data_IF_981364062568
#
_entry.id   IF_981364062568
#
_cell.length_a   1.000
_cell.length_b   1.000
_cell.length_c   1.000
_cell.angle_alpha   90.00
_cell.angle_beta   90.00
_cell.angle_gamma   90.00
#
_symmetry.space_group_name_H-M   'P 1'
#
loop_
_entity.id
_entity.type
_entity.pdbx_description
1 polymer ?
#
# COMPACT_ATOMS: atom_id res chain seq x y z
N UNK A 1 52.06 -10.56 -35.00
CA UNK A 1 51.48 -9.17 -34.69
C UNK A 1 49.80 -9.85 -34.29
N UNK A 2 49.55 -10.36 -33.05
CA UNK A 2 48.16 -10.60 -33.05
C UNK A 2 47.33 -9.62 -32.75
N UNK A 3 46.23 -8.72 -33.27
CA UNK A 3 45.59 -8.10 -32.84
C UNK A 3 44.88 -8.23 -31.30
N UNK A 4 44.73 -7.17 -30.52
CA UNK A 4 44.16 -7.63 -29.25
C UNK A 4 42.80 -6.88 -29.82
N UNK A 5 41.94 -8.00 -29.64
CA UNK A 5 39.96 -7.57 -29.54
C UNK A 5 39.71 -6.83 -28.61
N UNK A 6 39.18 -5.91 -28.66
CA UNK A 6 38.71 -5.00 -27.93
C UNK A 6 37.20 -5.73 -27.11
N UNK A 7 37.75 -5.66 -25.59
CA UNK A 7 36.65 -5.84 -24.43
C UNK A 7 35.61 -4.92 -25.02
N UNK A 8 34.48 -5.65 -24.60
CA UNK A 8 33.39 -4.71 -24.59
C UNK A 8 33.12 -3.83 -23.25
N UNK A 9 32.73 -2.62 -23.32
CA UNK A 9 33.16 -1.86 -21.97
C UNK A 9 32.14 -2.32 -21.03
N UNK A 10 31.90 -1.86 -19.79
CA UNK A 10 31.40 -2.39 -18.32
C UNK A 10 29.56 -1.85 -18.79
N UNK A 11 29.02 -2.28 -18.40
CA UNK A 11 27.33 -1.66 -17.91
C UNK A 11 27.55 -0.83 -17.17
N UNK A 12 27.87 0.55 -18.08
CA UNK A 12 27.66 1.75 -17.26
C UNK A 12 26.42 1.67 -15.24
N UNK A 13 27.09 1.60 -14.95
CA UNK A 13 26.76 2.14 -13.63
C UNK A 13 25.52 2.93 -13.58
N UNK A 14 24.09 2.67 -13.61
CA UNK A 14 22.97 3.78 -13.19
C UNK A 14 23.57 4.32 -12.17
N UNK A 15 23.72 5.41 -12.04
CA UNK A 15 23.85 5.78 -10.79
C UNK A 15 22.49 6.47 -10.67
N UNK A 16 21.71 5.69 -9.58
CA UNK A 16 20.83 6.33 -9.17
C UNK A 16 20.23 8.21 -9.02
N UNK A 17 20.24 9.13 -9.63
CA UNK A 17 20.45 10.04 -9.09
C UNK A 17 19.39 10.63 -7.93
N UNK A 18 19.76 10.98 -6.57
CA UNK A 18 19.52 11.22 -5.21
C UNK A 18 19.12 12.53 -4.84
N UNK A 19 18.57 13.62 -6.18
CA UNK A 19 18.59 15.31 -6.47
C UNK A 19 16.77 14.92 -6.28
N UNK A 20 15.59 14.23 -5.78
CA UNK A 20 14.65 14.71 -5.31
C UNK A 20 14.86 15.45 -4.28
N UNK A 21 13.77 16.86 -4.39
CA UNK A 21 13.82 17.53 -2.99
C UNK A 21 13.26 17.07 -1.81
N UNK A 22 14.05 17.25 -0.72
CA UNK A 22 13.42 17.30 0.40
C UNK A 22 12.50 17.63 0.76
N UNK A 23 11.71 16.69 1.12
CA UNK A 23 10.05 17.34 1.41
C UNK A 23 10.40 18.13 3.33
N UNK A 24 9.67 19.69 3.17
CA UNK A 24 9.67 19.56 4.59
C UNK A 24 9.38 19.32 5.83
N UNK A 25 10.59 19.34 6.48
CA UNK A 25 10.63 18.38 7.75
C UNK A 25 9.68 19.23 8.91
N UNK A 26 8.48 18.81 9.12
CA UNK A 26 7.86 19.17 10.19
C UNK A 26 8.06 18.47 11.49
N UNK A 27 8.39 18.84 12.66
CA UNK A 27 8.82 18.43 13.83
C UNK A 27 7.16 18.24 14.26
N UNK A 28 6.58 17.44 14.80
CA UNK A 28 5.75 16.71 15.45
C UNK A 28 6.09 17.05 16.73
N UNK A 29 5.16 17.36 17.65
CA UNK A 29 4.85 18.02 19.07
C UNK A 29 5.06 16.46 19.76
N UNK A 30 5.22 15.50 18.76
CA UNK A 30 4.52 14.16 19.99
C UNK A 30 5.90 13.45 20.05
N UNK A 31 5.93 12.71 20.94
CA UNK A 31 7.29 12.38 21.98
C UNK A 31 7.42 10.69 21.41
N UNK A 32 8.97 9.92 21.48
CA UNK A 32 8.65 9.12 21.71
C UNK A 32 8.22 8.19 22.51
N UNK A 33 7.73 8.48 23.86
CA UNK A 33 6.89 8.23 24.54
C UNK A 33 5.46 7.78 24.34
N UNK A 34 4.85 8.57 23.15
CA UNK A 34 3.38 8.44 22.23
C UNK A 34 3.52 7.20 21.24
N UNK A 35 4.65 6.96 20.88
CA UNK A 35 5.35 5.74 19.48
C UNK A 35 4.85 4.86 20.20
N UNK A 36 5.73 4.50 21.49
CA UNK A 36 5.29 3.53 22.35
C UNK A 36 4.12 2.90 23.22
N UNK A 37 3.14 3.94 23.25
CA UNK A 37 1.45 3.80 23.63
C UNK A 37 0.75 4.03 22.34
N UNK A 38 0.97 3.89 21.56
CA UNK A 38 -0.03 4.06 20.48
C UNK A 38 -1.09 2.71 20.20
N UNK A 39 -2.40 3.25 19.97
CA UNK A 39 -3.18 2.38 20.01
C UNK A 39 -3.83 2.07 18.78
N UNK A 40 -3.16 1.17 17.69
CA UNK A 40 -4.31 1.46 16.24
C UNK A 40 -5.22 0.91 16.23
N UNK A 41 -5.81 0.24 16.89
CA UNK A 41 -7.06 -0.44 16.78
C UNK A 41 -8.46 0.77 16.75
N UNK A 42 -7.96 2.05 17.46
CA UNK A 42 -8.54 3.24 17.74
C UNK A 42 -8.24 4.23 16.80
N UNK A 43 -7.24 3.89 15.80
CA UNK A 43 -7.06 4.93 13.98
C UNK A 43 -8.02 4.84 13.42
N UNK A 44 -9.01 5.62 13.51
CA UNK A 44 -9.96 5.73 12.69
C UNK A 44 -10.14 7.30 11.50
N UNK A 45 -9.71 6.97 10.64
CA UNK A 45 -9.75 8.27 9.12
C UNK A 45 -10.95 8.20 8.76
N UNK A 46 -11.41 9.03 8.46
CA UNK A 46 -12.49 10.10 7.91
C UNK A 46 -12.22 10.74 7.13
N UNK A 47 -13.34 10.79 6.24
CA UNK A 47 -13.55 11.91 5.24
C UNK A 47 -12.30 11.22 3.97
N UNK A 48 -12.29 10.11 3.61
CA UNK A 48 -11.67 9.13 3.01
C UNK A 48 -11.84 8.34 2.14
N UNK A 49 -11.51 7.87 0.80
CA UNK A 49 -11.82 6.94 -0.08
C UNK A 49 -11.25 5.17 0.44
N UNK A 50 -11.78 4.46 0.66
CA UNK A 50 -11.26 3.40 0.90
C UNK A 50 -11.71 1.93 -0.15
N UNK A 51 -10.82 1.42 -0.71
CA UNK A 51 -11.09 0.38 -1.79
C UNK A 51 -11.96 -0.84 -1.06
N UNK A 52 -13.46 -0.80 -1.88
CA UNK A 52 -13.71 -2.09 -1.16
C UNK A 52 -13.93 -3.56 -2.19
N UNK A 53 -13.77 -3.17 -3.32
CA UNK A 53 -13.88 -4.30 -4.31
C UNK A 53 -13.16 -3.92 -5.24
N UNK A 54 -12.62 -5.23 -6.01
CA UNK A 54 -12.01 -4.76 -7.66
C UNK A 54 -13.87 -5.11 -8.16
N UNK A 55 -13.56 -4.20 -9.10
CA UNK A 55 -14.75 -3.77 -10.28
C UNK A 55 -15.39 -5.10 -10.81
N UNK A 56 -14.48 -5.84 -11.49
CA UNK A 56 -15.32 -7.19 -11.90
C UNK A 56 -16.06 -8.35 -10.94
N UNK A 57 -15.52 -7.93 -9.28
CA UNK A 57 -16.06 -8.98 -8.37
C UNK A 57 -17.42 -8.22 -8.20
N UNK A 58 -17.73 -6.94 -8.65
CA UNK A 58 -19.31 -6.61 -8.43
C UNK A 58 -20.15 -6.51 -9.55
N UNK A 59 -21.28 -7.38 -9.51
CA UNK A 59 -22.61 -7.18 -9.88
C UNK A 59 -24.02 -6.78 -9.64
N UNK A 60 -25.30 -7.33 -10.17
CA UNK A 60 -25.97 -6.71 -10.00
C UNK A 60 -26.70 -7.32 -8.36
N UNK A 61 -25.98 -8.74 -8.19
CA UNK A 61 -26.18 -9.26 -6.87
C UNK A 61 -25.61 -8.15 -5.77
N UNK A 62 -25.80 -7.73 -4.68
CA UNK A 62 -25.43 -6.96 -3.40
C UNK A 62 -24.17 -7.75 -3.02
N UNK A 63 -22.87 -7.12 -2.62
CA UNK A 63 -22.09 -7.75 -2.18
C UNK A 63 -21.87 -6.80 -0.55
N UNK A 64 -21.65 -7.67 0.40
CA UNK A 64 -21.45 -6.79 1.59
C UNK A 64 -20.32 -6.66 2.01
N UNK A 65 -19.64 -5.49 2.04
CA UNK A 65 -18.54 -4.74 2.53
C UNK A 65 -18.56 -4.00 3.82
N UNK A 66 -17.41 -3.75 4.56
CA UNK A 66 -17.09 -2.38 5.62
C UNK A 66 -16.49 -2.07 5.80
N UNK A 67 -16.07 -0.93 6.25
CA UNK A 67 -15.21 -0.12 6.50
C UNK A 67 -15.39 0.52 8.54
N UNK A 68 -14.88 0.00 8.62
CA UNK A 68 -14.72 0.42 10.50
C UNK A 68 -16.05 -0.28 11.24
N UNK A 69 -16.24 -1.33 11.05
CA UNK A 69 -17.42 -2.23 11.36
C UNK A 69 -18.78 -1.51 10.24
N UNK A 70 -18.61 -0.29 9.50
CA UNK A 70 -20.08 0.65 8.98
C UNK A 70 -19.75 -0.66 7.71
N UNK A 71 -21.56 -0.99 7.28
CA UNK A 71 -21.73 -1.59 5.90
C UNK A 71 -21.98 -1.15 5.05
N UNK A 72 -20.81 -1.89 4.05
CA UNK A 72 -21.35 -0.99 2.43
C UNK A 72 -21.95 -2.15 1.72
N UNK A 73 -22.91 -1.88 1.11
CA UNK A 73 -23.75 -3.17 0.14
C UNK A 73 -23.59 -2.52 -1.16
N UNK A 74 -23.02 -3.37 -1.94
CA UNK A 74 -22.07 -2.68 -3.35
C UNK A 74 -23.00 -3.50 -4.24
N UNK A 75 -23.62 -2.95 -5.43
CA UNK A 75 -24.26 -3.83 -6.76
C UNK A 75 -24.16 -2.55 -7.75
N UNK A 76 -24.64 -3.41 -8.76
CA UNK A 76 -24.69 -2.22 -9.72
C UNK A 76 -26.61 -2.57 -10.48
N UNK A 77 -27.29 -1.13 -10.77
CA UNK A 77 -27.85 -0.82 -11.12
C UNK A 77 -27.49 -0.04 -12.44
N UNK A 78 -28.47 -0.45 -13.59
CA UNK A 78 -27.86 0.39 -14.83
C UNK A 78 -26.55 0.47 -15.55
N UNK A 79 -25.93 -0.47 -15.08
CA UNK A 79 -24.45 -0.70 -15.14
C UNK A 79 -23.60 0.37 -14.16
N UNK A 80 -24.69 1.16 -13.29
CA UNK A 80 -23.47 2.19 -12.57
C UNK A 80 -23.67 1.89 -11.22
N UNK A 81 -21.86 1.73 -10.64
CA UNK A 81 -21.80 1.06 -9.54
C UNK A 81 -22.71 2.11 -7.89
N UNK A 82 -23.54 1.13 -7.06
CA UNK A 82 -24.00 2.06 -5.78
C UNK A 82 -23.51 1.12 -4.67
N UNK A 83 -23.45 2.01 -3.62
CA UNK A 83 -22.97 1.47 -2.37
C UNK A 83 -24.46 2.26 -1.48
N UNK A 84 -24.34 1.49 -0.84
CA UNK A 84 -25.55 1.93 0.54
C UNK A 84 -25.26 1.16 1.85
N UNK A 85 -25.71 1.71 2.91
CA UNK A 85 -25.91 1.34 4.27
C UNK A 85 -26.80 0.22 4.54
N UNK A 86 -27.98 -0.15 3.65
CA UNK A 86 -28.68 -0.95 3.79
C UNK A 86 -28.83 -1.74 2.92
N UNK A 87 -29.18 -2.99 2.79
CA UNK A 87 -29.66 -4.28 1.64
C UNK A 87 -30.83 -3.58 0.72
N UNK A 88 -30.53 -3.64 -0.79
CA UNK A 88 -31.60 -3.45 -1.23
C UNK A 88 -33.05 -4.04 -0.93
N UNK A 89 -33.06 -4.86 -0.53
CA UNK A 89 -34.16 -5.97 0.25
C UNK A 89 -34.81 -5.18 1.76
N UNK A 90 -33.46 -4.97 2.34
CA UNK A 90 -33.84 -4.29 3.89
C UNK A 90 -34.94 -3.65 4.12
N UNK A 91 -36.08 -4.02 4.87
CA UNK A 91 -37.08 -3.08 5.76
C UNK A 91 -36.40 -1.76 6.86
N UNK A 92 -35.85 -0.92 6.28
CA UNK A 92 -35.25 -0.07 6.82
C UNK A 92 -36.35 0.65 8.35
N UNK A 93 -35.53 -0.05 9.28
CA UNK A 93 -35.91 0.60 10.63
C UNK A 93 -35.32 1.44 11.43
N UNK A 94 -33.98 1.75 11.28
CA UNK A 94 -33.14 1.99 11.80
C UNK A 94 -32.60 3.45 11.45
N UNK A 95 -32.50 3.95 12.22
CA UNK A 95 -31.89 5.56 11.50
C UNK A 95 -30.31 5.12 10.43
N UNK A 96 -30.33 6.15 9.72
CA UNK A 96 -29.13 6.10 8.69
C UNK A 96 -27.77 6.78 9.11
N UNK A 97 -26.55 6.23 9.10
CA UNK A 97 -25.77 7.15 9.13
C UNK A 97 -25.15 8.12 9.22
N UNK A 98 -24.41 9.35 10.12
CA UNK A 98 -23.75 10.37 9.53
C UNK A 98 -22.93 10.31 7.93
N UNK A 99 -22.54 8.90 7.72
CA UNK A 99 -21.80 8.97 6.29
C UNK A 99 -22.35 8.91 5.37
N UNK A 100 -23.74 8.71 5.20
CA UNK A 100 -24.47 8.77 3.75
C UNK A 100 -25.21 10.07 3.26
N UNK A 101 -26.03 9.86 2.22
CA UNK A 101 -26.67 10.58 1.94
C UNK A 101 -28.27 10.60 2.23
N UNK A 102 -29.29 11.29 1.97
CA UNK A 102 -30.93 11.30 2.67
C UNK A 102 -31.07 9.84 2.34
N UNK A 103 -30.80 9.13 1.39
CA UNK A 103 -30.98 7.95 1.03
C UNK A 103 -30.84 6.54 1.19
N UNK A 104 -29.45 6.85 2.48
CA UNK A 104 -28.54 5.87 3.16
C UNK A 104 -27.45 5.32 2.07
N UNK A 105 -27.15 6.47 1.16
CA UNK A 105 -26.41 5.65 0.34
C UNK A 105 -24.99 6.37 0.01
N UNK A 106 -23.84 6.12 0.48
CA UNK A 106 -22.51 6.51 0.48
C UNK A 106 -21.81 7.11 -0.94
N UNK A 107 -21.31 7.86 -1.25
CA UNK A 107 -20.52 8.44 -2.21
C UNK A 107 -19.78 7.32 -2.57
N UNK A 108 -19.74 6.96 -3.83
CA UNK A 108 -18.69 5.60 -4.07
C UNK A 108 -18.47 5.75 -5.87
N UNK A 109 -16.96 5.51 -5.96
CA UNK A 109 -16.67 5.15 -7.84
C UNK A 109 -15.75 4.26 -8.01
N UNK A 110 -15.33 4.50 -9.18
CA UNK A 110 -14.48 3.21 -9.72
C UNK A 110 -13.61 4.02 -10.49
N UNK A 111 -11.95 3.34 -9.97
CA UNK A 111 -10.97 4.44 -10.53
C UNK A 111 -9.75 3.02 -10.38
N UNK A 112 -9.26 3.19 -11.18
CA UNK A 112 -7.91 1.90 -11.09
C UNK A 112 -8.50 0.70 -11.10
N UNK A 113 -10.04 -0.38 -11.54
CA UNK A 113 -10.03 -0.85 -11.76
C UNK A 113 -10.69 -1.79 -10.46
N UNK A 114 -10.76 -0.74 -9.03
CA UNK A 114 -11.22 -0.81 -8.31
C UNK A 114 -12.59 -0.27 -7.81
N UNK A 115 -13.85 -0.44 -6.99
CA UNK A 115 -14.94 0.68 -6.32
C UNK A 115 -14.39 0.95 -5.03
N UNK A 116 -14.11 2.31 -5.28
CA UNK A 116 -13.86 3.15 -3.52
C UNK A 116 -15.06 3.68 -3.39
N UNK A 117 -15.32 3.14 -2.32
CA UNK A 117 -16.30 4.02 -1.15
C UNK A 117 -15.91 5.08 -0.16
N UNK A 118 -17.01 6.27 -0.43
CA UNK A 118 -16.37 7.36 0.63
C UNK A 118 -16.66 6.97 2.41
N UNK A 119 -15.66 7.06 2.81
CA UNK A 119 -16.16 7.53 4.46
C UNK A 119 -16.17 8.27 5.26
N UNK A 120 -17.25 8.88 5.50
CA UNK A 120 -16.73 10.15 6.38
C UNK A 120 -18.22 11.09 5.79
N UNK A 121 -18.11 12.73 5.75
CA UNK A 121 -19.39 13.49 5.29
C UNK A 121 -19.61 13.24 3.92
N UNK A 122 -20.68 12.97 3.47
CA UNK A 122 -20.63 13.17 1.87
C UNK A 122 -20.38 13.69 1.33
N UNK A 123 -20.63 15.67 1.34
CA UNK A 123 -20.32 16.68 0.73
C UNK A 123 -19.25 16.59 0.91
N UNK A 124 -18.77 16.15 1.55
CA UNK A 124 -16.82 16.52 1.20
C UNK A 124 -16.28 15.30 0.45
N UNK A 125 -17.01 14.44 -0.43
CA UNK A 125 -16.63 13.42 -1.07
C UNK A 125 -15.69 14.43 -2.13
N UNK A 126 -14.30 14.09 -2.48
CA UNK A 126 -13.89 15.04 -3.10
C UNK A 126 -12.67 13.93 -3.94
N UNK A 127 -12.89 13.18 -5.81
CA UNK A 127 -11.78 12.89 -6.13
C UNK A 127 -10.50 12.87 -5.82
N UNK A 128 -10.24 14.02 -5.89
CA UNK A 128 -8.60 14.72 -5.77
C UNK A 128 -8.64 13.97 -4.21
N UNK A 129 -8.97 13.26 -3.42
CA UNK A 129 -8.57 12.80 -2.31
C UNK A 129 -8.37 11.54 -2.73
N UNK A 130 -8.28 10.75 -4.04
CA UNK A 130 -7.87 9.39 -4.10
C UNK A 130 -5.92 9.56 -4.24
N UNK A 131 -5.91 7.97 -3.70
CA UNK A 131 -4.15 8.06 -4.09
C UNK A 131 -4.03 7.92 -5.36
N UNK A 132 -2.29 8.82 -5.81
CA UNK A 132 -1.76 8.39 -7.22
C UNK A 132 -1.30 7.37 -7.47
N UNK A 133 -1.70 6.40 -8.21
CA UNK A 133 -1.16 5.22 -8.83
C UNK A 133 -0.99 5.39 -10.02
N UNK A 134 -0.18 6.09 -10.75
CA UNK A 134 0.63 5.80 -11.96
C UNK A 134 0.70 4.64 -13.21
N UNK A 135 0.95 3.68 -12.10
CA UNK A 135 1.29 2.42 -12.59
C UNK A 135 -0.15 1.56 -12.56
N UNK A 136 -1.20 1.76 -12.83
CA UNK A 136 -2.77 1.48 -12.89
C UNK A 136 -3.49 2.52 -14.33
N UNK A 137 -3.95 1.67 -14.95
CA UNK A 137 -5.08 2.52 -15.84
C UNK A 137 -6.17 3.25 -15.18
N UNK A 138 -6.19 4.15 -15.37
CA UNK A 138 -7.38 4.86 -14.72
C UNK A 138 -8.72 4.61 -14.88
N UNK A 139 -9.16 4.15 -15.83
CA UNK A 139 -10.71 3.43 -16.54
C UNK A 139 -10.27 1.99 -17.37
N UNK A 140 -11.12 1.14 -16.88
CA UNK A 140 -10.97 -0.14 -16.68
C UNK A 140 -10.11 -0.71 -15.54
N UNK A 141 -9.66 -2.15 -15.25
CA UNK A 141 -8.89 -2.59 -14.54
C UNK A 141 -8.10 -3.33 -15.49
N UNK A 142 -6.89 -3.87 -14.52
CA UNK A 142 -6.07 -5.11 -14.84
C UNK A 142 -6.48 -6.51 -15.04
N UNK A 143 -5.96 -7.73 -15.93
CA UNK A 143 -6.85 -8.29 -15.58
C UNK A 143 -6.89 -9.46 -14.63
N UNK A 144 -7.86 -10.12 -14.57
CA UNK A 144 -8.31 -10.62 -13.08
C UNK A 144 -7.19 -11.85 -12.40
N UNK A 145 -6.30 -11.74 -12.80
CA UNK A 145 -4.82 -12.80 -12.58
C UNK A 145 -3.88 -11.77 -12.22
N UNK A 146 -4.05 -10.65 -12.18
CA UNK A 146 -3.53 -9.40 -11.46
C UNK A 146 -4.11 -8.98 -10.25
N UNK A 147 -4.92 -9.57 -9.84
CA UNK A 147 -5.60 -9.28 -8.61
C UNK A 147 -5.58 -9.80 -7.93
N UNK A 148 -5.51 -9.96 -6.05
CA UNK A 148 -5.61 -10.72 -5.23
C UNK A 148 -6.69 -10.03 -4.39
N UNK A 149 -7.47 -10.69 -3.82
CA UNK A 149 -8.34 -10.78 -2.28
C UNK A 149 -7.87 -11.28 -0.77
N UNK A 150 -7.15 -10.62 -0.08
CA UNK A 150 -5.71 -10.82 1.06
C UNK A 150 -7.46 -10.30 2.57
N UNK A 151 -6.92 -11.08 3.68
CA UNK A 151 -7.50 -10.82 4.81
C UNK A 151 -6.52 -10.80 5.73
N UNK A 152 -6.29 -9.95 6.80
CA UNK A 152 -5.61 -10.08 7.83
C UNK A 152 -6.53 -9.81 8.95
N UNK A 153 -6.38 -10.58 10.20
CA UNK A 153 -6.97 -10.81 11.20
C UNK A 153 -5.96 -9.47 12.14
N UNK A 154 -5.67 -8.18 11.67
CA UNK A 154 -5.40 -7.51 12.63
C UNK A 154 -5.72 -6.26 12.04
N UNK A 155 -5.49 -5.04 12.89
CA UNK A 155 -6.06 -3.64 12.50
C UNK A 155 -5.10 -3.30 10.99
N UNK A 156 -5.51 -2.61 10.23
CA UNK A 156 -5.20 -1.75 8.83
C UNK A 156 -3.77 -0.85 9.51
N UNK A 157 -3.41 -0.09 10.39
CA UNK A 157 -2.45 0.13 10.68
C UNK A 157 -1.70 -0.29 11.18
N UNK A 158 -1.16 -1.73 11.45
CA UNK A 158 -0.28 -2.87 12.34
C UNK A 158 0.04 -3.45 10.45
N UNK A 159 -0.79 -3.61 9.32
CA UNK A 159 -0.69 -3.99 8.30
C UNK A 159 0.00 -2.97 7.78
N UNK A 160 -0.02 -2.03 7.52
CA UNK A 160 0.44 -0.79 7.17
C UNK A 160 1.92 -0.53 7.68
N UNK A 161 2.01 -0.77 8.77
CA UNK A 161 3.64 -0.72 9.31
C UNK A 161 4.11 -2.04 9.50
N UNK A 162 3.84 -3.33 9.20
CA UNK A 162 4.67 -4.20 8.51
C UNK A 162 4.82 -3.99 7.29
N UNK A 163 4.19 -3.32 6.30
CA UNK A 163 4.33 -3.16 4.60
C UNK A 163 5.57 -2.02 4.81
N UNK A 164 5.62 -0.83 5.16
CA UNK A 164 6.44 0.10 5.28
C UNK A 164 8.02 -0.28 5.98
N UNK A 165 7.75 -1.32 6.34
CA UNK A 165 9.32 -1.84 7.17
C UNK A 165 10.04 -2.38 6.14
N UNK A 166 10.79 -2.14 5.02
CA UNK A 166 10.88 -2.97 3.87
C UNK A 166 11.94 -4.24 4.23
N UNK A 167 12.90 -4.09 5.41
CA UNK A 167 13.97 -4.68 6.23
C UNK A 167 13.69 -6.12 6.36
N UNK A 168 11.88 -6.24 7.02
CA UNK A 168 11.08 -7.74 6.92
C UNK A 168 11.70 -8.59 6.08
N UNK A 169 11.68 -8.20 4.72
CA UNK A 169 11.31 -9.13 3.79
C UNK A 169 12.99 -10.29 3.45
N UNK A 170 13.34 -9.61 4.15
CA UNK A 170 15.55 -10.62 3.52
C UNK A 170 15.33 -11.77 4.80
N UNK A 171 14.12 -11.51 5.47
CA UNK A 171 14.13 -12.46 6.78
C UNK A 171 12.90 -13.40 6.59
N UNK A 172 11.73 -12.55 6.48
CA UNK A 172 9.92 -13.24 6.53
C UNK A 172 10.03 -13.71 4.76
N UNK A 173 10.41 -13.34 4.16
CA UNK A 173 10.02 -13.69 2.40
C UNK A 173 11.53 -14.24 1.80
N UNK A 174 12.50 -14.52 2.25
CA UNK A 174 13.39 -14.59 2.05
C UNK A 174 13.71 -16.08 0.63
N UNK A 175 12.83 -17.17 0.81
CA UNK A 175 12.23 -18.46 -0.16
C UNK A 175 11.58 -17.00 -1.01
N UNK A 176 11.13 -16.23 -1.54
CA UNK A 176 10.53 -15.70 -2.40
C UNK A 176 11.44 -13.98 -3.02
N UNK A 177 12.25 -13.71 -2.16
CA UNK A 177 12.71 -12.08 -2.51
C UNK A 177 14.05 -12.24 -2.29
N UNK A 178 14.62 -13.42 -1.94
CA UNK A 178 16.36 -13.56 -1.25
C UNK A 178 16.49 -12.82 0.16
N UNK A 179 17.78 -13.89 0.55
CA UNK A 179 18.79 -13.22 1.29
C UNK A 179 18.87 -11.76 1.50
N UNK A 180 19.77 -11.05 2.70
CA UNK A 180 19.75 -10.11 3.03
C UNK A 180 21.48 -9.82 2.33
N UNK A 181 22.17 -10.83 1.44
CA UNK A 181 23.17 -10.66 1.51
C UNK A 181 23.30 -9.71 0.27
N UNK A 182 24.20 -8.75 0.20
CA UNK A 182 24.00 -7.23 -0.58
C UNK A 182 25.50 -6.65 -0.16
N UNK A 183 26.27 -6.08 -1.39
CA UNK A 183 27.68 -5.38 -0.70
C UNK A 183 27.44 -3.75 0.08
N UNK A 184 26.08 -3.12 -0.38
CA UNK A 184 25.52 -2.02 0.18
C UNK A 184 24.73 -1.67 0.40
N UNK A 185 23.83 -1.59 1.32
CA UNK A 185 22.71 -1.01 1.63
C UNK A 185 22.29 0.61 1.74
N UNK A 186 21.43 1.24 1.42
CA UNK A 186 20.78 2.56 2.00
C UNK A 186 19.48 2.83 2.42
N UNK A 187 19.07 3.37 2.82
CA UNK A 187 17.44 3.83 3.52
C UNK A 187 17.60 4.84 3.72
N UNK A 188 16.18 5.19 2.90
CA UNK A 188 15.66 6.62 2.87
C UNK A 188 14.48 6.93 3.37
N UNK A 189 14.10 8.03 3.95
CA UNK A 189 12.21 7.85 4.41
C UNK A 189 12.13 9.62 4.18
N UNK A 190 11.03 9.44 3.26
CA UNK A 190 10.43 10.88 3.39
C UNK A 190 8.58 10.48 3.64
N UNK A 191 8.88 12.06 4.05
CA UNK A 191 7.22 11.87 4.60
C UNK A 191 6.45 13.47 4.76
N UNK A 192 5.55 13.72 4.56
CA UNK A 192 4.79 14.52 4.66
C UNK A 192 3.62 14.40 5.32
N UNK A 193 2.04 15.26 5.48
CA UNK A 193 1.35 15.33 6.61
C UNK A 193 0.28 14.35 5.87
N UNK A 194 0.26 13.52 5.46
CA UNK A 194 -0.66 12.25 4.27
C UNK A 194 0.45 11.22 3.70
N UNK A 195 1.55 11.44 3.81
CA UNK A 195 2.15 10.34 3.23
C UNK A 195 3.60 9.82 3.91
N UNK A 196 3.83 8.76 3.60
CA UNK A 196 5.28 8.30 4.21
C UNK A 196 5.75 7.28 3.31
N UNK A 197 7.16 7.50 3.11
CA UNK A 197 8.01 6.34 2.13
C UNK A 197 9.32 6.41 2.28
N UNK A 198 9.40 4.51 2.43
CA UNK A 198 10.91 4.28 2.44
C UNK A 198 11.27 3.69 1.08
N UNK A 199 12.88 4.05 0.93
CA UNK A 199 13.25 3.64 -0.30
C UNK A 199 14.45 3.15 0.43
N UNK A 200 14.64 1.67 -0.07
CA UNK A 200 15.82 0.77 0.04
C UNK A 200 16.46 0.25 -1.07
N UNK A 201 17.66 0.84 -1.24
CA UNK A 201 18.58 0.64 -1.99
C UNK A 201 19.98 -0.69 -2.15
N UNK A 202 19.81 -1.24 -2.83
CA UNK A 202 20.95 -2.56 -2.27
C UNK A 202 21.89 -2.60 -3.69
N UNK A 203 22.95 -2.70 -3.33
CA UNK A 203 23.62 -2.86 -4.60
C UNK A 203 24.37 -4.64 -4.84
N UNK A 204 24.55 -4.90 -5.64
CA UNK A 204 25.18 -6.58 -5.68
C UNK A 204 24.30 -7.51 -4.87
N UNK A 205 22.98 -7.38 -4.46
CA UNK A 205 22.10 -8.08 -3.85
C UNK A 205 22.15 -9.36 -4.43
N UNK A 206 22.02 -10.35 -4.25
CA UNK A 206 21.90 -12.05 -4.33
C UNK A 206 20.41 -11.83 -4.63
N UNK A 207 20.61 -12.25 -6.76
CA UNK A 207 19.71 -12.28 -7.37
C UNK A 207 18.18 -13.64 -6.51
N UNK A 208 17.29 -12.54 -6.39
CA UNK A 208 15.63 -13.02 -6.11
C UNK A 208 15.45 -13.89 -6.27
N UNK A 209 15.01 -15.12 -5.69
CA UNK A 209 14.21 -16.66 -6.28
C UNK A 209 13.51 -16.98 -7.75
N UNK A 210 12.43 -15.90 -7.18
CA UNK A 210 11.26 -15.48 -8.21
C UNK A 210 11.90 -14.81 -9.32
N UNK A 211 12.96 -14.35 -9.18
CA UNK A 211 13.14 -12.98 -10.42
C UNK A 211 14.06 -14.30 -11.15
N UNK A 212 15.10 -14.65 -10.54
CA UNK A 212 16.31 -16.45 -10.98
C UNK A 212 15.17 -17.34 -12.18
N UNK A 213 14.04 -17.90 -11.33
CA UNK A 213 13.57 -18.94 -11.98
C UNK A 213 12.68 -18.60 -13.15
N UNK A 214 11.76 -17.03 -12.82
CA UNK A 214 10.36 -16.32 -13.93
C UNK A 214 11.52 -16.00 -14.89
N UNK A 215 12.40 -14.51 -14.44
CA UNK A 215 12.71 -13.84 -15.26
C UNK A 215 14.01 -13.89 -16.00
N UNK A 216 14.38 -15.17 -15.45
CA UNK A 216 15.45 -15.97 -16.27
C UNK A 216 16.91 -14.65 -15.73
N UNK A 217 16.97 -14.44 -14.73
CA UNK A 217 18.18 -13.98 -14.58
C UNK A 217 19.53 -14.76 -14.28
N UNK A 218 20.90 -14.53 -15.38
CA UNK A 218 21.98 -15.83 -14.74
C UNK A 218 22.77 -15.45 -13.92
N UNK A 219 22.88 -13.89 -13.97
CA UNK A 219 23.47 -13.33 -13.13
C UNK A 219 23.45 -13.80 -11.28
N UNK A 220 24.73 -13.86 -10.96
CA UNK A 220 24.69 -14.04 -9.45
C UNK A 220 23.80 -13.31 -8.14
N UNK A 221 24.77 -11.60 -8.94
CA UNK A 221 23.51 -11.06 -8.33
C UNK A 221 22.96 -9.41 -8.83
N UNK A 222 22.45 -8.40 -7.97
CA UNK A 222 21.60 -7.95 -8.87
C UNK A 222 21.66 -6.60 -8.43
N UNK A 223 21.39 -5.02 -9.06
CA UNK A 223 20.73 -4.42 -7.55
C UNK A 223 19.60 -4.44 -7.63
N UNK A 224 19.00 -3.69 -6.63
CA UNK A 224 17.31 -3.83 -6.21
C UNK A 224 17.36 -2.49 -5.44
N UNK A 225 16.45 -1.99 -5.96
CA UNK A 225 15.40 -0.18 -5.61
C UNK A 225 13.77 -0.69 -4.92
N UNK A 226 13.75 -0.85 -3.56
CA UNK A 226 12.90 -0.81 -3.03
C UNK A 226 12.28 -0.07 -2.77
N UNK A 227 11.11 0.90 -2.92
CA UNK A 227 9.84 1.80 -2.81
C UNK A 227 8.71 1.13 -1.89
N UNK A 228 8.46 1.40 -0.31
CA UNK A 228 7.11 1.74 0.01
C UNK A 228 6.34 2.87 0.33
N UNK A 229 5.38 3.62 -0.07
CA UNK A 229 4.81 4.56 -0.14
C UNK A 229 3.41 4.18 0.16
N UNK A 230 3.32 4.70 1.63
CA UNK A 230 1.70 4.68 1.91
C UNK A 230 1.24 6.21 2.01
N UNK A 231 -0.18 5.77 1.56
CA UNK A 231 -1.49 7.01 1.54
C UNK A 231 -1.92 6.78 3.25
N UNK A 232 -1.39 7.51 4.26
CA UNK A 232 -2.32 7.48 5.47
C UNK A 232 -3.92 7.18 5.46
N UNK A 233 -4.17 8.80 5.11
CA UNK A 233 -5.48 8.43 5.56
C UNK A 233 -6.57 7.34 4.93
N UNK A 234 -6.20 6.81 3.14
CA UNK A 234 -6.74 6.02 3.01
C UNK A 234 -6.20 4.51 3.40
N UNK A 235 -5.89 4.96 4.15
CA UNK A 235 -4.76 3.24 4.12
C UNK A 235 -3.97 2.08 3.32
N UNK A 236 -3.81 3.22 2.39
CA UNK A 236 -3.50 2.50 0.57
C UNK A 236 -1.78 2.14 0.99
N UNK A 237 -1.32 1.60 0.11
CA UNK A 237 0.28 1.52 -0.20
C UNK A 237 0.53 0.71 -1.49
N UNK A 238 1.51 1.82 -1.82
CA UNK A 238 2.52 1.04 -3.12
C UNK A 238 3.69 0.93 -2.68
N UNK A 239 3.76 -1.03 -3.17
CA UNK A 239 5.21 -1.54 -3.02
C UNK A 239 5.67 -1.42 -4.59
N UNK A 240 6.85 -1.03 -4.62
CA UNK A 240 7.63 -0.91 -6.08
C UNK A 240 8.88 -1.54 -5.96
N UNK A 241 9.01 -2.81 -6.29
CA UNK A 241 10.57 -2.95 -6.77
C UNK A 241 10.81 -2.50 -7.95
N UNK A 242 12.32 -2.00 -8.03
CA UNK A 242 13.06 -2.60 -9.39
C UNK A 242 14.58 -2.97 -9.37
N UNK A 243 14.25 -4.25 -10.33
CA UNK A 243 15.39 -4.96 -10.20
C UNK A 243 16.26 -4.44 -11.69
N UNK A 244 17.73 -4.50 -11.27
CA UNK A 244 18.66 -4.34 -12.44
C UNK A 244 19.74 -5.46 -12.42
N UNK A 245 20.03 -6.62 -13.25
CA UNK A 245 19.00 -6.67 -14.73
C UNK A 245 17.61 -7.25 -13.62
N UNK A 246 16.36 -7.40 -14.32
CA UNK A 246 15.00 -7.69 -14.33
C UNK A 246 13.81 -6.90 -14.21
N UNK A 247 12.71 -7.87 -14.14
CA UNK A 247 11.72 -7.13 -14.12
C UNK A 247 11.10 -6.02 -13.14
N UNK A 248 10.26 -5.05 -13.76
CA UNK A 248 9.91 -3.95 -12.45
C UNK A 248 8.87 -4.71 -12.04
N UNK A 249 8.54 -4.40 -10.46
CA UNK A 249 7.40 -5.36 -9.66
C UNK A 249 6.33 -4.15 -9.03
N UNK A 250 5.58 -3.00 -9.30
CA UNK A 250 4.80 -2.09 -8.99
C UNK A 250 3.79 -3.23 -8.41
N UNK A 251 3.04 -2.71 -7.49
CA UNK A 251 2.03 -2.96 -6.02
C UNK A 251 1.23 -2.33 -5.97
N UNK A 252 0.08 -1.85 -5.44
CA UNK A 252 -0.77 -1.78 -4.72
C UNK A 252 -1.60 -2.55 -3.76
N UNK A 253 -1.34 -2.18 -2.27
CA UNK A 253 -1.92 -2.94 -1.05
C UNK A 253 -3.20 -1.77 -0.21
N UNK A 254 -4.25 -1.90 -0.82
CA UNK A 254 -5.15 -0.80 -0.15
C UNK A 254 -5.26 -2.04 1.26
N UNK A 255 -5.21 -1.10 2.72
CA UNK A 255 -5.39 -2.00 3.53
C UNK A 255 -6.75 -1.37 4.34
N UNK A 256 -7.66 -2.02 3.59
CA UNK A 256 -9.39 -1.29 4.23
C UNK A 256 -9.64 -2.17 5.41
N UNK A 257 -9.74 -0.89 6.57
CA UNK A 257 -10.18 -1.80 7.51
C UNK A 257 -11.55 -2.36 8.17
N UNK A 258 -11.60 -3.74 7.76
CA UNK A 258 -13.39 -4.02 7.43
C UNK A 258 -13.83 -3.81 9.23
N UNK A 259 -13.07 -3.84 9.65
CA UNK A 259 -13.38 -3.42 11.49
C UNK A 259 -12.24 -3.38 12.32
N UNK A 260 -12.31 -3.30 13.65
CA UNK A 260 -10.96 -3.03 14.87
C UNK A 260 -10.02 -3.82 14.53
N UNK A 261 -10.20 -4.73 14.21
CA UNK A 261 -9.61 -5.81 14.39
C UNK A 261 -9.53 -6.89 12.63
N UNK A 262 -9.79 -6.29 11.88
CA UNK A 262 -9.62 -6.86 10.37
C UNK A 262 -9.33 -5.98 9.44
N UNK A 263 -8.63 -6.12 8.59
CA UNK A 263 -8.10 -5.77 7.43
C UNK A 263 -8.39 -6.54 6.49
N UNK A 264 -8.84 -6.35 5.28
CA UNK A 264 -9.00 -6.21 3.62
C UNK A 264 -8.30 -5.48 3.11
N UNK A 265 -7.56 -6.47 2.00
CA UNK A 265 -6.79 -5.98 1.25
C UNK A 265 -6.74 -6.53 -0.48
N UNK A 266 -7.77 -5.70 -1.10
CA UNK A 266 -7.77 -6.00 -2.89
C UNK A 266 -6.59 -5.14 -3.50
N UNK A 267 -5.23 -6.15 -3.26
CA UNK A 267 -4.41 -5.91 -4.01
C UNK A 267 -4.23 -6.47 -5.60
N UNK A 268 -3.63 -5.28 -5.61
CA UNK A 268 -3.26 -5.11 -7.65
C UNK A 268 -1.61 -5.64 -7.60
N UNK A 269 -1.89 -5.81 -8.92
CA UNK A 269 0.00 -6.07 -9.04
C UNK A 269 0.50 -5.87 -10.65
N UNK A 270 0.58 -4.48 -11.11
CA UNK A 270 0.90 -4.75 -12.61
C UNK A 270 2.03 -5.08 -13.27
N UNK A 271 2.16 -6.37 -13.81
CA UNK A 271 3.14 -7.51 -14.03
C UNK A 271 2.95 -7.52 -16.03
N UNK A 272 2.72 -6.23 -16.23
CA UNK A 272 1.84 -6.44 -17.88
C UNK A 272 3.39 -6.36 -18.44
N UNK A 273 4.47 -5.58 -17.66
CA UNK A 273 5.26 -5.48 -18.95
C UNK A 273 6.72 -6.61 -18.67
N UNK A 274 6.13 -7.54 -17.40
CA UNK A 274 6.96 -9.13 -17.21
C UNK A 274 6.60 -9.90 -18.08
N UNK A 275 7.64 -11.01 -17.99
CA UNK A 275 7.50 -12.42 -19.17
C UNK A 275 6.31 -12.54 -18.44
N UNK A 276 5.87 -13.81 -19.49
CA UNK A 276 4.65 -14.48 -19.30
C UNK A 276 4.57 -15.33 -18.24
N UNK A 277 5.72 -16.21 -17.84
CA UNK A 277 5.75 -16.64 -16.74
C UNK A 277 5.58 -16.09 -15.66
N UNK A 278 6.33 -14.97 -15.16
CA UNK A 278 6.45 -13.86 -14.32
C UNK A 278 4.98 -13.72 -14.05
N UNK A 279 4.77 -12.95 -15.13
CA UNK A 279 3.19 -12.37 -15.12
C UNK A 279 2.04 -13.46 -14.63
N UNK A 280 2.16 -14.70 -14.39
CA UNK A 280 1.05 -15.60 -13.96
C UNK A 280 1.59 -16.21 -12.13
N UNK A 281 2.91 -16.36 -12.57
CA UNK A 281 3.28 -16.61 -10.59
C UNK A 281 3.32 -16.07 -9.62
N UNK A 282 3.25 -14.27 -10.04
CA UNK A 282 3.26 -13.40 -9.37
C UNK A 282 1.98 -12.95 -7.87
N UNK A 283 0.84 -13.50 -8.78
CA UNK A 283 -0.13 -13.54 -8.03
C UNK A 283 -0.33 -14.44 -6.73
N UNK A 284 0.43 -15.38 -7.24
CA UNK A 284 0.61 -16.69 -6.10
C UNK A 284 1.93 -16.52 -5.30
N UNK A 285 2.82 -16.12 -5.87
CA UNK A 285 3.84 -15.61 -4.68
C UNK A 285 3.64 -14.43 -3.88
N UNK A 286 2.78 -13.24 -4.29
CA UNK A 286 2.19 -12.52 -3.51
C UNK A 286 0.89 -13.30 -2.83
N UNK A 287 0.26 -13.90 -3.05
CA UNK A 287 -0.15 -14.73 -1.73
C UNK A 287 -0.04 -15.33 -0.69
N UNK A 288 1.57 -16.17 -1.55
CA UNK A 288 2.96 -16.57 -0.62
C UNK A 288 3.30 -15.81 0.89
N UNK A 289 3.45 -14.70 0.17
CA UNK A 289 4.29 -13.21 1.49
C UNK A 289 3.02 -13.15 2.23
N UNK A 290 2.15 -12.78 1.79
CA UNK A 290 0.99 -11.59 2.31
C UNK A 290 0.19 -12.98 3.49
N UNK A 291 0.41 -14.33 3.20
CA UNK A 291 0.20 -15.29 4.41
C UNK A 291 1.62 -15.56 5.47
N UNK A 292 2.66 -15.11 5.09
CA UNK A 292 3.56 -15.12 5.74
C UNK A 292 3.80 -13.27 6.80
N UNK A 293 3.59 -12.74 5.98
CA UNK A 293 3.13 -11.57 6.66
C UNK A 293 2.09 -11.50 7.81
N UNK A 294 0.60 -12.45 8.08
CA UNK A 294 -0.38 -12.20 8.28
C UNK A 294 0.18 -13.08 9.73
N UNK A 295 1.23 -14.51 9.59
CA UNK A 295 1.76 -15.03 10.16
C UNK A 295 2.31 -13.87 11.70
N UNK A 296 2.75 -13.48 11.60
CA UNK A 296 3.48 -12.17 12.12
C UNK A 296 2.60 -10.68 12.27
N UNK A 297 1.45 -10.23 12.01
CA UNK A 297 0.95 -9.34 12.21
C UNK A 297 -0.49 -9.74 12.92
N UNK A 298 -0.65 -10.77 12.35
CA UNK A 298 -2.30 -11.62 13.19
C UNK A 298 -2.07 -11.73 15.14
N UNK A 299 -1.27 -12.40 15.21
CA UNK A 299 -0.71 -12.32 16.55
C UNK A 299 -0.18 -11.18 17.88
N UNK A 300 -0.12 -10.15 16.73
CA UNK A 300 0.40 -8.89 16.99
C UNK A 300 -0.71 -8.00 17.70
N UNK A 301 -1.91 -8.37 17.15
CA UNK A 301 -3.33 -7.53 16.98
C UNK A 301 -3.48 -7.27 18.28
N UNK A 302 -3.41 -8.68 19.17
CA UNK A 302 -4.44 -8.82 20.53
C UNK A 302 -3.31 -8.25 21.40
N UNK A 303 -2.32 -8.00 21.28
CA UNK A 303 -1.25 -7.63 22.33
C UNK A 303 -1.60 -5.92 22.84
N UNK A 304 -1.71 -5.70 20.40
CA UNK A 304 -1.82 -3.88 20.73
C UNK A 304 -3.14 -3.57 21.40
N UNK A 305 -4.39 -4.44 21.58
CA UNK A 305 -5.79 -4.48 21.93
C UNK A 305 -5.72 -4.34 23.76
N UNK A 306 -4.70 -4.83 24.11
CA UNK A 306 -4.28 -4.90 25.65
C UNK A 306 -3.62 -3.40 25.66
N UNK A 307 -4.52 -2.31 26.85
CA UNK A 307 -4.09 -1.46 27.30
C UNK A 307 -2.93 -1.42 28.29
N UNK A 308 -2.81 -2.46 28.63
CA UNK A 308 -0.74 -2.50 29.78
C UNK A 308 -0.19 -1.60 28.96
N UNK A 309 0.99 -1.03 29.94
CA UNK A 309 1.96 -0.64 29.64
C UNK A 309 2.62 -1.70 28.72
N UNK A 310 3.30 -1.23 27.08
CA UNK A 310 4.22 -1.34 26.81
C UNK A 310 5.44 -0.97 26.40
N UNK A 311 6.53 -1.60 25.93
CA UNK A 311 7.79 -1.07 25.60
C UNK A 311 7.87 -1.74 24.54
N UNK A 312 8.00 -1.01 23.25
CA UNK A 312 8.45 -1.54 21.80
C UNK A 312 9.69 -1.29 21.79
N UNK A 313 10.69 -2.42 21.10
CA UNK A 313 11.75 -2.58 20.96
C UNK A 313 11.73 -1.97 19.55
N UNK A 314 12.75 -0.65 19.24
CA UNK A 314 13.32 -0.08 18.22
C UNK A 314 14.48 -0.26 18.23
N UNK A 315 14.63 -0.66 16.73
CA UNK A 315 16.26 -0.30 16.09
C UNK A 315 16.28 0.74 15.01
N UNK A 316 17.77 0.61 14.86
CA UNK A 316 18.01 1.79 13.85
C UNK A 316 17.16 1.90 12.28
N UNK A 317 16.25 0.77 12.03
CA UNK A 317 15.69 0.62 10.21
C UNK A 317 14.36 0.64 11.37
N UNK A 318 13.72 0.71 11.90
CA UNK A 318 12.48 0.90 12.51
C UNK A 318 12.61 2.59 12.69
N UNK A 319 12.76 3.66 11.75
CA UNK A 319 12.96 5.03 12.20
C UNK A 319 11.56 4.76 10.83
N UNK A 320 10.83 4.18 9.56
CA UNK A 320 10.10 4.42 8.82
C UNK A 320 8.47 4.51 9.65
N UNK A 321 8.90 2.87 10.43
CA UNK A 321 7.51 2.50 11.17
C UNK A 321 7.30 3.61 12.49
N UNK A 322 8.61 3.96 13.08
CA UNK A 322 8.00 5.01 13.99
C UNK A 322 7.33 6.65 13.63
N UNK A 323 7.70 6.76 12.92
CA UNK A 323 7.63 7.90 12.09
C UNK A 323 5.82 8.24 11.35
N UNK A 324 5.53 6.76 10.91
CA UNK A 324 4.67 6.08 10.44
C UNK A 324 3.19 6.61 11.75
N UNK A 325 3.52 6.04 12.63
CA UNK A 325 2.93 6.22 14.18
C UNK A 325 2.44 7.64 14.00
N UNK A 326 3.55 8.24 14.41
CA UNK A 326 3.64 9.47 15.03
C UNK A 326 2.26 10.42 13.70
N UNK A 327 2.86 10.44 12.71
CA UNK A 327 1.77 10.86 11.33
C UNK A 327 0.46 10.34 11.30
N UNK A 328 0.08 8.60 11.78
CA UNK A 328 -1.09 8.38 12.11
C UNK A 328 -1.49 8.80 13.63
N UNK A 329 -1.14 9.44 14.33
CA UNK A 329 -1.08 9.95 15.71
C UNK A 329 -1.70 11.48 15.11
N UNK A 330 -1.17 12.09 14.35
CA UNK A 330 -1.49 13.47 14.20
C UNK A 330 -2.65 13.88 13.32
N UNK A 331 -2.87 13.11 12.35
CA UNK A 331 -3.77 12.80 11.52
C UNK A 331 -5.07 12.69 12.45
N UNK A 332 -5.26 11.45 13.20
CA UNK A 332 -6.26 11.24 14.33
C UNK A 332 -6.40 12.59 15.17
N UNK A 333 -5.64 13.35 15.74
CA UNK A 333 -5.89 14.21 16.39
C UNK A 333 -5.98 15.82 15.86
N UNK A 334 -5.76 16.05 14.55
CA UNK A 334 -6.40 17.16 13.74
C UNK A 334 -8.06 16.79 13.19
N UNK A 335 -8.71 15.42 13.17
CA UNK A 335 -9.53 14.60 13.00
C UNK A 335 -10.47 15.58 14.24
N UNK A 336 -9.84 14.88 15.09
CA UNK A 336 -10.96 15.20 16.59
C UNK A 336 -11.05 16.33 16.77
N UNK A 337 -10.00 17.36 16.51
CA UNK A 337 -10.00 18.88 16.42
C UNK A 337 -11.35 19.69 15.23
N UNK A 338 -11.42 18.60 14.28
CA UNK A 338 -12.34 19.15 13.25
C UNK A 338 -11.87 19.72 12.12
N UNK A 339 -10.37 19.50 12.15
CA UNK A 339 -9.61 19.99 10.88
C UNK A 339 -9.70 18.63 9.77
N UNK A 340 -10.22 18.24 8.72
CA UNK A 340 -10.28 17.61 7.70
C UNK A 340 -9.24 18.30 6.64
N UNK A 341 -8.56 19.69 6.69
CA UNK A 341 -7.75 20.12 5.25
C UNK A 341 -6.48 19.49 5.68
N UNK A 342 -6.02 18.37 5.56
CA UNK A 342 -4.95 17.58 5.77
C UNK A 342 -3.49 18.16 4.85
N UNK A 343 -4.25 18.08 3.62
CA UNK A 343 -3.09 18.42 2.17
C UNK A 343 -2.55 19.85 2.47
N UNK A 344 -1.79 19.46 2.80
CA UNK A 344 -0.73 20.65 2.81
C UNK A 344 0.70 20.41 2.09
N UNK A 345 0.14 21.08 0.79
CA UNK A 345 1.08 20.52 -0.08
C UNK A 345 1.86 19.33 -0.86
N UNK A 346 0.67 18.47 -0.31
CA UNK A 346 1.13 16.85 -0.84
C UNK A 346 1.08 16.86 -2.24
N UNK A 347 2.09 16.64 -2.79
CA UNK A 347 2.23 15.90 -4.25
C UNK A 347 1.71 14.73 -4.79
N UNK A 348 0.54 14.62 -5.62
CA UNK A 348 -0.40 13.60 -6.26
C UNK A 348 0.63 12.86 -7.27
N UNK A 349 1.25 14.05 -7.34
CA UNK A 349 2.47 13.06 -8.61
C UNK A 349 3.32 12.59 -7.82
N UNK A 350 3.83 10.51 -7.44
CA UNK A 350 4.56 10.30 -6.66
C UNK A 350 5.58 9.40 -7.38
N UNK A 351 5.27 9.87 -8.64
CA UNK A 351 6.60 8.80 -9.99
C UNK A 351 7.75 9.21 -9.65
N UNK A 352 8.03 10.67 -9.39
CA UNK A 352 9.78 10.80 -9.27
C UNK A 352 10.19 10.40 -7.82
N UNK A 353 9.95 10.56 -6.70
CA UNK A 353 10.03 9.58 -5.58
C UNK A 353 9.80 8.08 -5.71
N UNK A 354 9.03 7.10 -5.93
CA UNK A 354 9.23 6.08 -6.16
C UNK A 354 10.17 5.30 -7.68
N UNK A 355 10.50 6.56 -8.01
CA UNK A 355 11.17 6.28 -9.28
C UNK A 355 10.81 5.35 -10.31
N UNK A 356 9.22 5.24 -10.65
CA UNK A 356 8.57 4.41 -11.52
C UNK A 356 9.56 5.24 -13.13
N UNK A 357 9.79 3.68 -13.87
CA UNK A 357 9.75 3.97 -15.54
C UNK A 357 8.54 3.98 -16.06
N UNK A 358 8.22 5.43 -16.33
CA UNK A 358 7.51 6.13 -17.09
C UNK A 358 6.67 5.34 -18.70
N UNK A 359 7.91 5.18 -19.20
CA UNK A 359 7.73 4.43 -20.20
C UNK A 359 7.46 2.81 -20.72
N UNK A 360 7.35 2.15 -18.84
CA UNK A 360 6.61 0.44 -19.11
C UNK A 360 5.06 0.97 -18.60
N UNK A 361 4.49 2.11 -17.99
CA UNK A 361 3.42 2.28 -16.84
C UNK A 361 2.67 3.42 -18.29
N UNK A 362 2.75 3.41 -19.74
CA UNK A 362 1.47 4.26 -20.23
C UNK A 362 0.15 3.54 -20.72
N UNK A 363 -0.67 4.24 -20.39
CA UNK A 363 -1.98 3.96 -20.62
C UNK A 363 -2.78 4.98 -21.46
#
# INVERSE_FOLDING_TARGET
MLEVADRPASPETEHFDSSAPAAPKRSSGLSLNAVNNWVPHDLVMRDSWFPLAHDHAVGKTPVRRAVYSHPFYIWREDGKVVASEFHPLEIVTRDKSPFTDARGRYPVMEHYGLIWGWFGRPEAADPAHLPSLPFLPPKGGLPKHMTATIRFDCSAPISLENLIDLTHADFLHADVVGDEKSDSEEVEVYYDSETITMVRTLVNKSVAPIMKFFSGIRQPTQNVRQVIRIYLRSHCAIAYGRFSPGDDVPLFHPCTPESRDRTRMEMVMNTSNAGPMFRHVMPKAGYKVSRQDSSMTNPQSPRYMDLSPRKDLHSKFDQAGQRYRLLMMELAARQDAGDFAYRDNVSTDCSDIIGLRKELFQF
#
